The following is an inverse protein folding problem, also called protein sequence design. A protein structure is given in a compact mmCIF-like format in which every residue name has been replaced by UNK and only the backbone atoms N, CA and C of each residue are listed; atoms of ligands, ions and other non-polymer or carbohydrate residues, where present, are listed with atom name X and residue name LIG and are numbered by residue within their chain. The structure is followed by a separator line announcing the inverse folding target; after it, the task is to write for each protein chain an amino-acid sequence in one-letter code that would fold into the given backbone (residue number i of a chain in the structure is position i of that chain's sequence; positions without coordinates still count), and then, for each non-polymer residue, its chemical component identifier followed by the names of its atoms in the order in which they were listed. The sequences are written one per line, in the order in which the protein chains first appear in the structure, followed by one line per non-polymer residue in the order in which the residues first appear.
data_IF_649694915073
#
_entry.id   IF_649694915073
#
_cell.length_a   1.000
_cell.length_b   1.000
_cell.length_c   1.000
_cell.angle_alpha   90.00
_cell.angle_beta   90.00
_cell.angle_gamma   90.00
#
_symmetry.space_group_name_H-M   'P 1'
#
loop_
_entity.id
_entity.type
_entity.pdbx_description
1 polymer ?
#
# COMPACT_ATOMS: atom_id res chain seq x y z
N UNK A 1 -38.12 24.56 -19.16
CA UNK A 1 -38.56 23.48 -19.65
C UNK A 1 -38.07 23.39 -20.78
N UNK A 2 -36.77 22.16 -20.72
CA UNK A 2 -35.91 21.78 -21.60
C UNK A 2 -36.76 21.42 -23.10
N UNK A 3 -36.27 22.31 -24.13
CA UNK A 3 -36.88 21.67 -25.48
C UNK A 3 -36.10 20.50 -26.14
N UNK A 4 -36.77 19.28 -26.71
CA UNK A 4 -36.34 18.20 -27.31
C UNK A 4 -35.31 18.45 -28.03
N UNK A 5 -35.60 19.32 -28.61
CA UNK A 5 -34.24 19.56 -29.75
C UNK A 5 -32.83 19.61 -29.08
N UNK A 6 -32.50 20.04 -27.89
CA UNK A 6 -31.66 20.53 -27.08
C UNK A 6 -31.33 19.00 -26.20
N UNK A 7 -32.29 18.36 -25.96
CA UNK A 7 -32.30 16.98 -24.75
C UNK A 7 -31.11 16.34 -26.27
N UNK A 8 -31.61 15.89 -27.12
CA UNK A 8 -31.24 15.32 -28.51
C UNK A 8 -30.06 15.21 -28.86
N UNK A 9 -29.60 17.30 -28.79
CA UNK A 9 -28.34 17.45 -29.00
C UNK A 9 -27.44 17.19 -27.59
N UNK A 10 -27.71 17.02 -26.70
CA UNK A 10 -26.95 16.63 -25.37
C UNK A 10 -26.69 15.61 -24.99
N UNK A 11 -27.74 14.43 -25.04
CA UNK A 11 -27.66 13.27 -25.25
C UNK A 11 -26.80 12.58 -26.60
N UNK A 12 -26.75 12.98 -27.79
CA UNK A 12 -25.98 12.93 -29.04
C UNK A 12 -24.90 13.42 -28.72
N UNK A 13 -24.38 14.01 -27.64
CA UNK A 13 -23.11 14.45 -27.30
C UNK A 13 -22.76 13.37 -26.43
N UNK A 14 -23.00 13.44 -25.59
CA UNK A 14 -23.08 12.45 -24.32
C UNK A 14 -22.98 11.38 -25.22
N UNK A 15 -23.37 10.73 -25.99
CA UNK A 15 -22.76 9.12 -26.51
C UNK A 15 -21.69 9.56 -27.31
N UNK A 16 -21.29 10.28 -27.90
CA UNK A 16 -19.95 10.58 -28.30
C UNK A 16 -19.01 10.44 -27.33
N UNK A 17 -18.94 11.14 -26.39
CA UNK A 17 -18.09 10.98 -24.94
C UNK A 17 -18.01 9.68 -24.77
N UNK A 18 -19.08 8.60 -24.81
CA UNK A 18 -18.86 7.31 -23.99
C UNK A 18 -18.50 6.56 -25.09
N UNK A 19 -18.26 6.94 -26.74
CA UNK A 19 -18.19 6.17 -27.07
C UNK A 19 -16.49 6.23 -28.15
N UNK A 20 -16.18 7.90 -27.78
CA UNK A 20 -14.99 8.33 -28.36
C UNK A 20 -13.79 7.44 -27.46
N UNK A 21 -13.03 6.72 -28.20
CA UNK A 21 -11.74 5.94 -27.18
C UNK A 21 -11.30 7.63 -27.03
N UNK A 22 -11.25 7.88 -25.53
CA UNK A 22 -10.03 8.54 -25.25
C UNK A 22 -8.79 8.43 -25.73
N UNK A 23 -8.14 9.50 -25.99
CA UNK A 23 -7.27 9.25 -26.98
C UNK A 23 -6.14 8.86 -25.97
N UNK A 24 -5.95 7.31 -25.30
CA UNK A 24 -4.63 7.21 -25.11
C UNK A 24 -3.51 7.32 -26.02
N UNK A 25 -2.86 8.53 -25.61
CA UNK A 25 -1.67 8.77 -26.45
C UNK A 25 -0.91 7.80 -26.76
N UNK A 26 -0.77 7.24 -27.75
CA UNK A 26 -0.21 6.65 -28.48
C UNK A 26 1.26 6.44 -28.10
N UNK A 27 1.80 6.09 -26.85
CA UNK A 27 3.25 6.21 -26.81
C UNK A 27 3.37 4.87 -27.96
N UNK A 28 3.90 5.45 -28.84
CA UNK A 28 5.09 4.46 -29.68
C UNK A 28 6.31 4.33 -29.03
N UNK A 29 6.82 2.84 -28.96
CA UNK A 29 8.24 2.29 -28.61
C UNK A 29 8.65 3.66 -27.19
N UNK A 30 8.54 3.42 -26.36
CA UNK A 30 8.73 4.13 -25.01
C UNK A 30 9.97 2.68 -24.33
N UNK A 31 10.79 3.14 -24.79
CA UNK A 31 12.52 2.45 -23.85
C UNK A 31 12.10 2.58 -22.43
N UNK A 32 11.84 1.29 -22.06
CA UNK A 32 11.15 1.76 -20.39
C UNK A 32 12.14 2.47 -19.46
N UNK A 33 11.78 3.20 -18.62
CA UNK A 33 12.44 4.46 -17.68
C UNK A 33 11.56 4.05 -16.46
N UNK A 34 12.80 3.75 -15.69
CA UNK A 34 12.38 3.12 -14.50
C UNK A 34 11.83 4.39 -13.58
N UNK A 35 10.55 3.85 -13.31
CA UNK A 35 10.17 5.15 -12.13
C UNK A 35 11.00 5.70 -11.36
N UNK A 36 10.87 6.77 -11.17
CA UNK A 36 11.52 7.88 -10.24
C UNK A 36 10.73 8.88 -9.32
N UNK A 37 9.28 8.17 -9.73
CA UNK A 37 8.27 9.55 -8.75
C UNK A 37 7.80 8.27 -7.72
N UNK A 38 6.86 9.06 -6.84
CA UNK A 38 6.75 8.61 -5.30
C UNK A 38 6.39 7.15 -5.36
N UNK A 39 6.99 6.10 -4.57
CA UNK A 39 6.03 5.21 -4.15
C UNK A 39 5.20 4.80 -2.74
N UNK A 40 4.09 4.60 -3.12
CA UNK A 40 3.40 4.50 -2.28
C UNK A 40 3.41 2.96 -1.06
N UNK A 41 3.26 3.16 0.05
CA UNK A 41 3.36 1.80 1.03
C UNK A 41 1.66 1.86 1.51
N UNK A 42 0.97 1.26 1.25
CA UNK A 42 0.00 1.05 1.73
C UNK A 42 -0.22 -0.50 3.20
N UNK A 43 -0.05 0.32 4.19
CA UNK A 43 -0.27 -0.92 5.55
C UNK A 43 -1.11 -0.98 6.62
N UNK A 44 -1.61 -2.42 6.06
CA UNK A 44 -2.62 -2.64 6.98
C UNK A 44 -1.98 -3.20 8.19
N UNK A 45 -2.38 -2.93 9.30
CA UNK A 45 -2.40 -3.28 10.41
C UNK A 45 -3.61 -4.16 10.96
N UNK A 46 -3.70 -5.75 10.65
CA UNK A 46 -5.04 -5.97 10.61
C UNK A 46 -5.32 -6.28 12.37
N UNK A 47 -6.60 -6.52 12.50
CA UNK A 47 -7.27 -6.99 13.56
C UNK A 47 -7.36 -5.41 14.45
N UNK A 48 -7.64 -4.31 13.72
CA UNK A 48 -8.18 -3.37 15.20
C UNK A 48 -6.92 -3.39 15.99
N UNK A 49 -5.79 -2.19 15.53
CA UNK A 49 -5.35 -1.39 16.28
C UNK A 49 -5.95 -0.61 17.50
N UNK A 50 -5.71 -0.77 18.33
CA UNK A 50 -6.45 0.64 19.55
C UNK A 50 -5.53 1.82 19.29
N UNK A 51 -6.42 2.48 19.27
CA UNK A 51 -6.46 4.06 19.18
C UNK A 51 -5.44 4.52 20.52
N UNK A 52 -6.05 3.92 21.53
CA UNK A 52 -5.75 4.30 22.80
C UNK A 52 -4.58 4.14 23.08
N UNK A 53 -3.81 2.98 22.73
CA UNK A 53 -2.52 2.42 23.34
C UNK A 53 -1.61 3.15 22.02
N UNK A 54 -2.24 3.60 21.16
CA UNK A 54 -1.11 4.17 20.12
C UNK A 54 -1.08 5.69 20.35
N UNK A 55 -1.85 6.38 18.94
CA UNK A 55 -2.66 7.99 18.30
C UNK A 55 -3.37 8.69 19.20
N UNK A 56 -4.00 8.26 19.76
CA UNK A 56 -5.31 8.41 20.69
C UNK A 56 -5.36 8.60 21.90
N UNK A 57 -4.54 8.83 22.43
CA UNK A 57 -4.12 7.79 24.12
C UNK A 57 -5.72 9.11 25.23
N UNK A 58 -5.89 8.40 25.99
CA UNK A 58 -6.79 8.68 27.66
C UNK A 58 -6.00 8.40 28.66
N UNK A 59 -5.60 8.98 29.05
CA UNK A 59 -5.59 9.29 30.93
C UNK A 59 -6.41 9.36 31.61
N UNK A 60 -7.36 7.94 31.39
CA UNK A 60 -8.45 6.82 31.94
C UNK A 60 -8.22 5.78 32.33
N UNK A 61 -7.78 5.22 33.79
CA UNK A 61 -7.95 4.06 33.86
C UNK A 61 -9.09 2.99 33.75
N UNK A 62 -10.20 3.65 33.41
CA UNK A 62 -11.59 2.71 32.84
C UNK A 62 -11.24 2.11 30.98
N UNK A 63 -10.23 3.21 30.66
CA UNK A 63 -9.98 2.99 28.92
C UNK A 63 -8.65 2.32 29.01
N UNK A 64 -7.31 2.93 29.96
CA UNK A 64 -6.05 2.29 29.52
C UNK A 64 -5.68 1.89 31.26
N UNK A 65 -4.93 0.54 31.39
CA UNK A 65 -4.16 0.08 32.82
C UNK A 65 -3.31 1.24 32.88
N UNK A 66 -2.67 1.51 31.95
CA UNK A 66 -1.11 2.36 31.76
C UNK A 66 -1.43 3.47 32.47
N UNK A 67 -2.94 4.27 32.75
CA UNK A 67 -3.30 5.29 33.07
C UNK A 67 -3.27 5.63 34.66
N UNK A 68 -2.92 4.39 35.37
CA UNK A 68 -2.86 4.26 37.00
C UNK A 68 -1.96 4.32 37.27
N UNK A 69 -0.49 4.24 36.38
CA UNK A 69 0.74 4.68 36.68
C UNK A 69 1.65 5.86 35.81
N UNK A 70 0.77 6.01 34.44
CA UNK A 70 2.21 6.77 33.68
C UNK A 70 0.99 7.59 32.62
N UNK A 71 1.60 8.83 32.54
CA UNK A 71 1.40 9.18 31.49
C UNK A 71 1.34 9.58 29.92
N UNK A 72 0.46 9.85 29.14
CA UNK A 72 0.95 9.80 28.27
C UNK A 72 1.88 10.91 27.75
N UNK A 73 2.65 10.68 25.97
CA UNK A 73 4.35 11.34 26.07
C UNK A 73 3.97 11.77 24.99
N UNK A 74 4.23 12.87 24.36
CA UNK A 74 4.85 13.92 23.56
C UNK A 74 5.45 13.86 22.86
N UNK A 75 5.04 13.91 21.26
CA UNK A 75 6.42 14.28 20.43
C UNK A 75 6.18 15.54 19.59
N UNK A 76 6.57 16.26 19.30
CA UNK A 76 5.79 17.81 18.56
C UNK A 76 4.62 18.08 19.03
N UNK A 77 3.62 17.96 18.61
CA UNK A 77 2.18 17.78 18.35
C UNK A 77 1.43 16.81 18.60
N UNK A 78 1.90 15.56 18.36
CA UNK A 78 1.36 14.44 18.60
C UNK A 78 1.40 13.51 19.69
N UNK A 79 0.36 13.03 20.38
CA UNK A 79 0.63 12.50 21.66
C UNK A 79 0.37 11.15 21.59
N UNK A 80 1.13 10.07 22.41
CA UNK A 80 1.09 8.86 21.99
C UNK A 80 0.95 7.87 23.37
N UNK A 81 0.36 7.00 23.41
CA UNK A 81 0.45 6.08 24.59
C UNK A 81 1.98 5.77 24.87
N UNK A 82 1.94 5.61 26.46
CA UNK A 82 3.38 4.57 27.21
C UNK A 82 3.60 3.37 26.73
N UNK A 83 2.82 2.74 26.28
CA UNK A 83 3.10 1.21 25.76
C UNK A 83 4.80 1.19 25.12
N UNK A 84 5.28 -0.06 25.11
CA UNK A 84 6.45 -0.12 24.33
C UNK A 84 6.76 -0.25 23.30
N UNK A 85 7.67 0.21 22.67
CA UNK A 85 8.61 0.67 21.31
C UNK A 85 7.71 2.29 20.89
N UNK A 86 6.69 2.80 21.50
CA UNK A 86 6.36 4.06 20.78
C UNK A 86 7.00 5.38 20.94
N UNK A 87 7.52 5.41 22.10
CA UNK A 87 8.15 6.52 22.72
C UNK A 87 9.26 6.99 21.82
N UNK A 88 10.22 5.86 21.48
CA UNK A 88 11.00 6.22 20.25
C UNK A 88 10.60 6.13 19.17
N UNK A 89 9.30 5.44 18.51
CA UNK A 89 9.27 5.44 17.48
C UNK A 89 8.53 7.18 17.19
N UNK A 90 8.10 7.43 17.96
CA UNK A 90 6.80 8.85 17.66
C UNK A 90 8.42 10.20 17.82
N UNK A 91 9.09 9.94 19.12
CA UNK A 91 10.15 11.05 19.39
C UNK A 91 11.14 10.75 17.62
N UNK A 92 11.30 9.89 17.22
CA UNK A 92 12.15 9.89 15.52
C UNK A 92 11.19 10.66 14.78
N UNK A 93 10.27 9.90 14.26
CA UNK A 93 9.36 10.03 13.32
C UNK A 93 8.35 10.92 13.37
N UNK A 94 8.07 11.72 14.35
CA UNK A 94 6.99 12.88 14.45
C UNK A 94 6.80 13.95 13.53
N UNK A 95 8.15 14.34 13.49
CA UNK A 95 8.52 15.62 11.95
C UNK A 95 8.35 15.00 10.48
N UNK A 96 7.92 13.61 10.17
CA UNK A 96 7.29 12.99 9.22
C UNK A 96 5.68 12.61 9.09
N UNK A 97 5.51 12.68 9.86
CA UNK A 97 4.01 12.20 10.34
C UNK A 97 2.88 13.11 10.63
N UNK A 98 1.68 12.71 10.18
CA UNK A 98 -0.10 13.11 10.39
C UNK A 98 -0.54 11.89 10.77
N UNK A 99 -0.83 12.24 12.26
CA UNK A 99 -2.16 11.26 12.82
C UNK A 99 -3.39 11.63 12.37
N UNK A 100 -4.46 10.87 11.70
CA UNK A 100 -5.74 10.99 11.47
C UNK A 100 -6.11 10.32 12.88
N UNK A 101 -6.97 11.16 13.87
CA UNK A 101 -7.81 10.44 14.89
C UNK A 101 -9.36 10.52 14.76
N UNK A 102 -10.19 9.88 15.25
CA UNK A 102 -11.59 9.82 14.73
C UNK A 102 -11.96 9.57 13.51
N UNK A 103 -11.62 8.33 12.95
CA UNK A 103 -12.20 8.40 11.88
C UNK A 103 -13.01 6.98 11.89
N UNK A 104 -14.51 7.18 11.62
CA UNK A 104 -15.76 6.40 11.72
C UNK A 104 -15.56 5.78 10.72
N UNK A 105 -15.49 4.19 10.67
CA UNK A 105 -15.52 3.32 9.61
C UNK A 105 -16.94 2.43 9.42
N UNK A 106 -18.08 3.35 10.26
CA UNK A 106 -19.40 2.93 10.04
C UNK A 106 -20.01 1.15 10.34
N UNK A 107 -18.63 0.75 10.46
CA UNK A 107 -18.29 -0.96 11.46
C UNK A 107 -17.79 -1.73 11.77
N UNK A 108 -18.04 -2.41 12.86
CA UNK A 108 -17.74 -2.94 13.90
C UNK A 108 -16.78 -4.36 13.39
N UNK A 109 -16.86 -4.41 12.23
CA UNK A 109 -16.62 -6.16 11.55
C UNK A 109 -15.70 -6.24 10.63
N UNK A 110 -14.56 -6.97 10.51
CA UNK A 110 -13.21 -6.88 10.04
C UNK A 110 -13.60 -7.07 8.69
N UNK A 111 -14.33 -7.27 7.95
CA UNK A 111 -14.82 -8.44 6.69
C UNK A 111 -15.11 -6.69 5.51
N UNK A 112 -15.60 -5.75 6.86
CA UNK A 112 -16.31 -4.41 5.81
C UNK A 112 -15.51 -4.00 6.55
N UNK A 113 -15.25 -3.55 7.35
CA UNK A 113 -13.54 -2.58 7.97
C UNK A 113 -12.79 -2.62 6.83
N UNK A 114 -12.35 -3.42 6.19
CA UNK A 114 -11.08 -3.93 5.47
C UNK A 114 -11.60 -3.04 4.01
N UNK A 115 -12.84 -3.23 3.49
CA UNK A 115 -13.34 -2.70 2.19
C UNK A 115 -14.09 -1.54 2.54
N UNK A 116 -13.95 -1.21 3.35
CA UNK A 116 -14.20 1.03 4.00
C UNK A 116 -13.28 1.42 3.98
N UNK A 117 -12.04 0.61 4.50
CA UNK A 117 -10.51 1.48 4.81
C UNK A 117 -9.64 1.49 3.24
N UNK A 118 -10.00 0.66 2.30
CA UNK A 118 -9.33 0.39 1.31
C UNK A 118 -9.83 1.40 -0.06
N UNK A 119 -11.38 0.89 -0.30
CA UNK A 119 -11.94 1.86 -1.06
C UNK A 119 -13.16 3.50 -0.78
N UNK A 120 -12.78 3.13 0.54
CA UNK A 120 -13.71 4.29 1.10
C UNK A 120 -15.25 4.44 0.93
N UNK A 121 -15.41 2.71 0.57
CA UNK A 121 -17.14 2.36 0.44
C UNK A 121 -17.30 1.36 1.37
N UNK A 122 -18.08 1.10 2.25
CA UNK A 122 -18.72 0.12 2.80
C UNK A 122 -19.09 -1.41 1.38
N UNK A 123 -19.32 -1.05 0.50
CA UNK A 123 -19.47 -2.04 -0.53
C UNK A 123 -18.60 -2.13 -1.33
N UNK A 124 -18.50 -3.71 -2.12
CA UNK A 124 -16.98 -3.90 -3.05
C UNK A 124 -17.75 -3.91 -4.20
N UNK A 125 -16.80 -3.50 -5.06
CA UNK A 125 -16.80 -3.36 -6.15
C UNK A 125 -16.54 -1.97 -6.72
N UNK A 126 -15.36 -1.37 -5.98
CA UNK A 126 -14.89 -0.26 -5.69
C UNK A 126 -13.11 -0.60 -6.32
N UNK A 127 -12.31 0.11 -6.83
CA UNK A 127 -10.90 0.59 -6.75
C UNK A 127 -10.30 0.46 -5.08
N UNK A 128 -9.40 -0.12 -5.16
CA UNK A 128 -8.85 0.15 -3.88
C UNK A 128 -7.98 1.32 -4.47
N UNK A 129 -7.69 2.06 -3.12
CA UNK A 129 -6.08 3.64 -3.39
C UNK A 129 -5.14 3.27 -4.11
N UNK A 130 -4.89 2.15 -4.00
CA UNK A 130 -3.27 1.89 -4.95
C UNK A 130 -3.43 1.11 -6.42
N UNK A 131 -4.32 0.32 -6.48
CA UNK A 131 -5.43 0.22 -7.82
C UNK A 131 -5.17 2.05 -8.77
N UNK A 132 -5.74 2.79 -8.08
CA UNK A 132 -5.62 4.11 -8.33
C UNK A 132 -4.32 4.91 -8.60
N UNK A 133 -3.41 4.63 -8.21
CA UNK A 133 -2.33 5.38 -7.81
C UNK A 133 -1.63 4.42 -8.96
N UNK A 134 -1.43 3.57 -9.06
CA UNK A 134 -0.76 2.43 -10.08
C UNK A 134 -1.58 2.97 -11.65
N UNK A 135 -2.89 2.80 -11.73
CA UNK A 135 -4.11 3.07 -13.12
C UNK A 135 -3.06 4.77 -13.32
N UNK A 136 -2.57 5.28 -12.08
CA UNK A 136 -2.13 6.77 -12.89
C UNK A 136 -1.15 7.03 -13.32
N UNK A 137 0.10 6.75 -12.49
CA UNK A 137 1.66 6.81 -12.47
C UNK A 137 2.11 5.43 -12.77
N UNK A 138 1.66 3.98 -12.77
CA UNK A 138 2.37 3.41 -13.05
C UNK A 138 1.99 2.32 -14.66
N UNK A 139 1.48 3.60 -15.71
CA UNK A 139 1.71 2.91 -17.11
C UNK A 139 2.63 2.50 -17.58
N UNK A 140 2.91 1.10 -17.95
CA UNK A 140 4.17 1.01 -18.72
C UNK A 140 5.21 -0.26 -17.84
N UNK A 141 4.97 0.10 -16.64
CA UNK A 141 5.60 -0.52 -15.84
C UNK A 141 5.54 -2.45 -15.41
N UNK A 142 6.15 -3.68 -15.36
CA UNK A 142 5.40 -4.46 -14.90
C UNK A 142 5.03 -4.69 -14.01
N UNK A 143 5.23 -4.32 -12.86
CA UNK A 143 4.70 -4.49 -11.51
C UNK A 143 4.19 -3.39 -10.64
N UNK A 144 3.09 -2.27 -11.51
CA UNK A 144 2.92 -1.38 -10.92
C UNK A 144 2.16 -0.90 -9.65
N UNK A 145 1.46 -2.46 -9.43
CA UNK A 145 0.72 -2.83 -8.12
C UNK A 145 0.90 -3.41 -7.59
N UNK A 146 1.87 -3.91 -6.19
CA UNK A 146 2.40 -4.71 -5.88
C UNK A 146 1.02 -5.46 -4.48
N UNK A 147 1.00 -6.68 -3.88
CA UNK A 147 -0.29 -7.02 -2.69
C UNK A 147 0.66 -8.15 -1.97
N UNK A 148 0.93 -8.16 -0.62
CA UNK A 148 0.90 -9.36 -0.29
C UNK A 148 -0.25 -9.02 0.90
N UNK A 149 -1.44 -9.11 1.25
CA UNK A 149 -2.56 -8.69 1.66
C UNK A 149 -3.15 -7.56 1.72
N UNK A 150 -4.07 -7.44 3.19
CA UNK A 150 -4.53 -6.39 3.48
C UNK A 150 -5.85 -6.57 2.17
N UNK A 151 -6.42 -5.88 1.95
CA UNK A 151 -7.32 -5.53 0.63
C UNK A 151 -6.70 -5.73 -0.92
N UNK A 152 -7.01 -6.81 -1.41
CA UNK A 152 -6.47 -7.45 -2.91
C UNK A 152 -7.84 -7.52 -3.83
N UNK A 153 -9.04 -6.95 -3.66
CA UNK A 153 -9.86 -6.37 -4.27
C UNK A 153 -9.33 -5.73 -5.38
N UNK A 154 -9.53 -6.26 -7.01
CA UNK A 154 -9.03 -5.61 -7.48
C UNK A 154 -10.37 -5.39 -8.71
N UNK A 155 -10.97 -3.97 -9.49
CA UNK A 155 -12.02 -3.94 -10.36
C UNK A 155 -11.29 -4.17 -12.17
N UNK A 156 -10.12 -4.31 -12.25
CA UNK A 156 -9.20 -4.49 -13.17
C UNK A 156 -8.91 -3.10 -13.97
N UNK A 157 -9.53 -1.63 -13.35
CA UNK A 157 -8.26 -0.65 -13.69
C UNK A 157 -6.35 -1.19 -14.01
N UNK A 158 -5.60 -1.69 -13.18
CA UNK A 158 -4.72 -1.96 -13.00
C UNK A 158 -4.51 -3.33 -12.38
N UNK A 159 -3.88 -4.19 -13.15
CA UNK A 159 -3.56 -5.04 -12.89
C UNK A 159 -2.69 -5.56 -11.50
N UNK A 160 -3.23 -5.96 -10.33
CA UNK A 160 -2.52 -6.83 -9.38
C UNK A 160 -1.76 -7.55 -9.69
N UNK A 161 -0.03 -7.46 -9.21
CA UNK A 161 0.73 -8.83 -8.99
C UNK A 161 1.36 -8.86 -7.50
N UNK A 162 0.95 -9.80 -6.97
CA UNK A 162 1.01 -10.90 -5.73
C UNK A 162 2.71 -10.96 -5.64
N UNK A 163 3.21 -10.22 -4.34
CA UNK A 163 4.35 -10.12 -3.70
C UNK A 163 4.92 -11.62 -3.61
N UNK A 164 5.95 -11.66 -4.80
CA UNK A 164 6.74 -12.55 -5.07
C UNK A 164 7.76 -12.89 -3.89
N UNK A 165 8.36 -13.87 -3.54
CA UNK A 165 9.30 -14.66 -2.87
C UNK A 165 10.64 -14.19 -3.76
N UNK A 166 11.28 -14.77 -2.99
CA UNK A 166 12.78 -14.63 -3.42
C UNK A 166 13.69 -15.45 -4.86
N UNK A 167 13.13 -16.74 -4.51
CA UNK A 167 13.20 -17.55 -5.90
C UNK A 167 12.63 -17.13 -6.83
N UNK A 168 11.13 -16.47 -6.97
CA UNK A 168 10.69 -16.56 -7.82
C UNK A 168 10.64 -14.90 -8.40
N UNK A 169 10.83 -13.58 -7.83
CA UNK A 169 11.87 -12.77 -8.05
C UNK A 169 13.24 -13.12 -9.35
N UNK A 170 13.96 -14.11 -8.84
CA UNK A 170 15.28 -14.59 -8.76
C UNK A 170 14.77 -15.13 -10.57
N UNK A 171 13.82 -16.03 -10.82
CA UNK A 171 12.82 -16.81 -11.70
C UNK A 171 12.17 -15.91 -12.78
N UNK A 172 12.13 -14.39 -12.06
CA UNK A 172 11.74 -13.89 -13.20
C UNK A 172 12.45 -12.51 -13.63
N UNK A 173 13.58 -11.94 -13.06
CA UNK A 173 14.21 -11.51 -13.29
C UNK A 173 15.54 -12.06 -14.34
N UNK A 174 15.71 -13.55 -14.25
CA UNK A 174 16.41 -14.52 -15.55
C UNK A 174 15.76 -15.66 -15.46
N UNK A 175 14.63 -15.58 -16.28
CA UNK A 175 13.98 -16.93 -16.99
C UNK A 175 14.53 -18.03 -17.60
N UNK A 176 15.84 -17.30 -18.45
CA UNK A 176 16.32 -18.13 -19.18
C UNK A 176 17.65 -18.66 -18.46
N UNK A 177 17.64 -18.90 -16.90
CA UNK A 177 18.81 -19.37 -16.39
C UNK A 177 18.42 -20.50 -15.43
N UNK A 178 19.31 -21.35 -16.06
CA UNK A 178 19.35 -22.61 -15.39
C UNK A 178 20.27 -22.78 -13.86
N UNK A 179 21.11 -22.20 -14.12
CA UNK A 179 22.65 -21.76 -13.00
C UNK A 179 22.91 -20.92 -12.91
N UNK A 180 23.83 -20.40 -12.12
CA UNK A 180 25.01 -19.30 -11.97
C UNK A 180 25.74 -19.21 -13.27
N UNK A 181 26.26 -20.38 -14.20
CA UNK A 181 26.53 -20.84 -15.04
C UNK A 181 26.18 -21.17 -16.68
N UNK A 182 24.61 -21.24 -16.24
CA UNK A 182 23.87 -22.16 -17.78
C UNK A 182 22.16 -21.40 -17.61
N UNK A 183 22.54 -22.12 -19.32
CA UNK A 183 21.07 -21.28 -19.56
C UNK A 183 20.08 -23.02 -20.00
N UNK A 184 19.06 -22.39 -19.71
CA UNK A 184 17.94 -23.22 -20.26
C UNK A 184 17.74 -23.97 -21.94
N UNK A 185 18.01 -22.62 -22.34
CA UNK A 185 18.32 -22.14 -24.10
C UNK A 185 19.48 -21.50 -24.22
N UNK A 186 20.16 -22.07 -25.44
CA UNK A 186 21.33 -20.37 -26.19
C UNK A 186 20.88 -19.38 -26.03
N UNK A 187 21.65 -18.26 -26.18
CA UNK A 187 21.37 -16.98 -26.26
C UNK A 187 20.83 -16.83 -28.02
N UNK A 188 21.44 -17.38 -28.78
CA UNK A 188 21.13 -17.25 -29.90
C UNK A 188 19.83 -17.48 -30.69
N UNK A 189 19.51 -18.43 -29.52
CA UNK A 189 17.97 -19.14 -30.10
C UNK A 189 16.96 -18.53 -29.67
N UNK A 190 17.03 -18.03 -28.54
CA UNK A 190 16.53 -16.92 -27.92
C UNK A 190 15.90 -15.64 -28.22
N UNK A 191 17.24 -14.87 -28.91
CA UNK A 191 17.32 -13.91 -30.03
C UNK A 191 16.48 -14.31 -31.05
N UNK A 192 16.81 -15.39 -31.63
CA UNK A 192 15.95 -15.41 -32.68
C UNK A 192 13.84 -15.89 -32.32
N UNK A 193 13.39 -16.58 -31.23
CA UNK A 193 12.43 -16.19 -30.90
C UNK A 193 11.99 -15.08 -30.12
N UNK A 194 12.38 -14.05 -29.54
CA UNK A 194 12.38 -13.03 -29.54
C UNK A 194 11.97 -11.94 -30.79
N UNK A 195 12.89 -12.18 -31.97
CA UNK A 195 12.67 -11.53 -33.46
C UNK A 195 11.42 -11.55 -33.68
N UNK A 196 11.24 -13.14 -33.67
CA UNK A 196 9.85 -13.45 -34.56
C UNK A 196 8.35 -13.46 -33.76
N UNK A 197 8.55 -13.05 -32.44
CA UNK A 197 7.61 -12.90 -31.57
C UNK A 197 7.17 -11.12 -31.98
N UNK A 198 8.18 -10.98 -31.64
CA UNK A 198 7.94 -8.80 -31.75
C UNK A 198 7.50 -8.91 -33.84
N UNK A 199 8.11 -9.46 -34.51
CA UNK A 199 7.78 -9.22 -36.06
C UNK A 199 6.64 -9.64 -35.74
N UNK A 200 6.07 -10.54 -35.41
CA UNK A 200 4.35 -11.06 -35.14
C UNK A 200 3.09 -9.77 -34.78
N UNK A 201 3.87 -9.33 -33.35
CA UNK A 201 3.30 -8.21 -33.30
C UNK A 201 3.11 -6.97 -33.69
N UNK A 202 4.23 -6.69 -34.57
CA UNK A 202 4.22 -5.24 -35.55
C UNK A 202 3.49 -5.93 -36.55
N UNK A 203 2.89 -6.94 -37.28
CA UNK A 203 2.10 -7.24 -38.13
C UNK A 203 0.74 -7.22 -37.61
N UNK A 204 0.31 -7.62 -37.14
CA UNK A 204 -0.41 -7.44 -36.08
C UNK A 204 -1.16 -6.01 -35.32
N UNK A 205 -0.41 -5.36 -34.79
CA UNK A 205 -0.64 -3.77 -34.51
C UNK A 205 -0.75 -3.09 -36.05
N UNK A 206 0.08 -3.24 -37.03
CA UNK A 206 -0.09 -2.52 -38.18
C UNK A 206 -1.53 -2.74 -38.86
N UNK A 207 -2.53 -3.69 -38.65
CA UNK A 207 -3.49 -4.17 -39.48
C UNK A 207 -4.57 -3.23 -38.86
N UNK A 208 -5.06 -2.17 -39.47
CA UNK A 208 -6.15 -1.45 -39.19
C UNK A 208 -7.92 -1.86 -38.97
N UNK A 209 -7.90 -3.07 -39.11
CA UNK A 209 -9.10 -4.48 -39.48
C UNK A 209 -9.85 -4.81 -37.87
N UNK A 210 -9.02 -4.54 -37.01
CA UNK A 210 -9.20 -5.22 -35.88
C UNK A 210 -10.29 -4.59 -34.95
N UNK A 211 -11.46 -5.55 -34.45
CA UNK A 211 -12.26 -4.84 -33.18
C UNK A 211 -11.28 -3.97 -32.41
N UNK A 212 -11.86 -3.02 -32.00
CA UNK A 212 -11.40 -1.97 -30.71
C UNK A 212 -10.65 -2.93 -29.44
N UNK A 213 -11.31 -4.00 -28.88
CA UNK A 213 -10.51 -4.80 -28.10
C UNK A 213 -9.55 -5.77 -28.09
N UNK A 214 -9.55 -6.20 -29.75
CA UNK A 214 -8.51 -6.77 -30.50
C UNK A 214 -7.16 -6.21 -30.08
N UNK A 215 -7.51 -4.86 -30.92
CA UNK A 215 -6.43 -3.44 -30.76
C UNK A 215 -5.78 -3.51 -30.12
N UNK A 216 -6.37 -3.72 -28.18
CA UNK A 216 -6.14 -3.32 -26.48
C UNK A 216 -5.28 -4.34 -26.08
N UNK A 217 -5.73 -5.43 -27.20
CA UNK A 217 -5.21 -7.02 -26.64
C UNK A 217 -3.56 -7.22 -26.89
N UNK A 218 -3.51 -6.42 -28.55
CA UNK A 218 -2.23 -6.57 -29.26
C UNK A 218 -1.28 -5.63 -28.51
N UNK A 219 -1.75 -4.26 -28.17
CA UNK A 219 -1.31 -3.11 -27.14
C UNK A 219 -0.55 -3.64 -25.88
N UNK A 220 -2.09 -4.60 -25.36
CA UNK A 220 -1.36 -4.64 -23.91
C UNK A 220 0.03 -5.96 -23.82
N UNK A 221 -0.31 -6.64 -25.15
CA UNK A 221 0.79 -8.03 -25.28
C UNK A 221 1.96 -7.30 -25.34
N UNK A 222 2.35 -6.44 -26.82
CA UNK A 222 3.51 -5.47 -26.66
C UNK A 222 3.73 -4.70 -25.72
N UNK A 223 3.30 -4.28 -24.75
CA UNK A 223 3.44 -3.80 -23.63
C UNK A 223 4.26 -4.81 -22.34
N UNK A 224 3.44 -6.13 -22.57
CA UNK A 224 4.13 -7.19 -21.40
C UNK A 224 5.18 -8.14 -21.56
N UNK A 225 5.83 -7.59 -23.53
CA UNK A 225 6.87 -8.15 -23.94
C UNK A 225 7.94 -7.36 -23.58
N UNK A 226 7.50 -5.71 -23.78
CA UNK A 226 8.54 -4.68 -23.31
C UNK A 226 8.95 -4.84 -21.80
N UNK A 227 8.16 -5.08 -20.96
CA UNK A 227 7.95 -5.03 -19.84
C UNK A 227 8.91 -6.50 -19.33
N UNK A 228 8.91 -6.96 -20.36
CA UNK A 228 10.22 -7.92 -19.66
C UNK A 228 11.35 -7.46 -19.52
N UNK A 229 12.13 -6.74 -20.68
CA UNK A 229 13.39 -6.52 -20.24
C UNK A 229 13.48 -5.46 -18.97
N UNK A 230 12.31 -4.78 -18.66
CA UNK A 230 12.70 -3.91 -17.07
C UNK A 230 12.81 -4.47 -15.82
N UNK A 231 11.87 -6.57 -16.18
CA UNK A 231 12.06 -7.30 -14.71
C UNK A 231 13.60 -8.12 -14.45
N UNK A 232 14.24 -7.83 -16.02
CA UNK A 232 15.71 -8.38 -15.45
C UNK A 232 16.38 -7.02 -14.58
N UNK A 233 16.30 -5.99 -14.32
CA UNK A 233 16.08 -4.92 -13.36
C UNK A 233 16.15 -5.23 -11.52
N UNK A 234 15.51 -6.71 -11.27
CA UNK A 234 15.58 -7.01 -10.16
C UNK A 234 16.76 -7.80 -10.01
N UNK A 235 17.60 -8.46 -11.16
CA UNK A 235 18.51 -8.83 -10.46
C UNK A 235 19.99 -8.24 -10.07
N UNK A 236 19.81 -6.98 -10.25
CA UNK A 236 21.08 -6.04 -10.12
C UNK A 236 20.14 -5.47 -8.97
N UNK A 237 19.42 -5.94 -8.08
CA UNK A 237 19.13 -5.23 -6.46
C UNK A 237 18.53 -6.09 -5.49
N UNK A 238 18.26 -7.55 -6.16
CA UNK A 238 18.52 -8.76 -5.38
C UNK A 238 19.73 -8.82 -4.30
N UNK A 239 19.26 -8.58 -3.05
CA UNK A 239 20.83 -8.98 -2.38
C UNK A 239 21.05 -10.54 -2.34
N UNK A 240 22.61 -10.37 -2.28
CA UNK A 240 23.81 -11.69 -2.21
C UNK A 240 23.24 -12.24 -0.90
N UNK A 241 22.97 -11.70 -0.02
CA UNK A 241 22.92 -12.18 1.71
C UNK A 241 21.62 -12.58 2.03
N UNK A 242 20.88 -12.64 0.68
CA UNK A 242 19.24 -13.23 0.95
C UNK A 242 18.56 -11.88 1.87
N UNK A 243 17.07 -12.18 1.94
CA UNK A 243 16.83 -10.91 2.51
C UNK A 243 16.17 -11.05 3.96
N UNK A 244 16.65 -9.60 4.32
CA UNK A 244 16.43 -9.53 5.99
C UNK A 244 14.84 -10.16 6.52
N UNK A 245 14.79 -10.61 7.83
CA UNK A 245 14.04 -11.32 8.71
C UNK A 245 13.35 -10.85 9.78
N UNK A 246 14.53 -10.01 10.04
CA UNK A 246 14.28 -9.39 11.30
C UNK A 246 14.50 -7.51 11.87
N UNK A 247 13.93 -7.05 12.21
CA UNK A 247 14.11 -5.52 12.15
C UNK A 247 15.53 -4.98 12.79
N UNK A 248 15.66 -3.91 12.78
CA UNK A 248 17.03 -3.24 13.61
C UNK A 248 16.85 -3.57 15.10
N UNK A 249 15.90 -3.86 15.86
CA UNK A 249 15.77 -4.55 17.43
C UNK A 249 15.78 -5.37 17.80
N UNK A 250 16.04 -6.43 16.26
CA UNK A 250 16.27 -7.86 16.49
C UNK A 250 14.57 -8.78 16.42
N UNK A 251 13.26 -7.89 16.51
CA UNK A 251 12.12 -8.59 16.58
C UNK A 251 11.85 -9.06 14.85
N UNK A 252 11.27 -10.63 15.31
CA UNK A 252 11.28 -10.78 14.35
C UNK A 252 9.07 -11.09 14.11
N UNK A 253 8.94 -9.64 13.49
CA UNK A 253 7.55 -9.15 12.83
C UNK A 253 7.28 -10.55 11.93
N UNK A 254 6.33 -11.57 11.90
CA UNK A 254 5.81 -12.07 11.24
C UNK A 254 5.59 -12.32 10.08
N UNK A 255 6.79 -12.26 9.17
CA UNK A 255 7.31 -12.05 7.52
C UNK A 255 6.88 -10.67 7.53
N UNK A 256 7.13 -9.71 8.11
CA UNK A 256 6.24 -8.11 7.71
C UNK A 256 7.35 -7.53 6.86
N UNK A 257 8.77 -7.55 8.03
CA UNK A 257 9.84 -7.32 7.37
C UNK A 257 10.50 -8.00 6.47
N UNK A 258 10.39 -8.77 6.21
CA UNK A 258 10.78 -9.62 4.72
C UNK A 258 9.74 -9.11 3.45
N UNK A 259 8.61 -8.96 3.88
CA UNK A 259 7.73 -8.56 2.75
C UNK A 259 7.85 -7.05 2.51
N UNK A 260 7.97 -6.26 3.66
CA UNK A 260 8.75 -4.78 3.07
C UNK A 260 10.25 -5.00 2.66
N UNK A 261 11.34 -5.81 2.36
CA UNK A 261 12.19 -5.71 2.01
C UNK A 261 12.06 -6.27 0.62
N UNK A 262 11.29 -7.17 0.31
CA UNK A 262 10.91 -7.46 -1.04
C UNK A 262 10.40 -6.10 -1.69
N UNK A 263 9.57 -5.64 -0.72
CA UNK A 263 8.70 -4.30 -1.64
C UNK A 263 9.69 -3.32 -2.40
N UNK A 264 10.84 -3.33 -1.46
CA UNK A 264 11.84 -2.16 -1.39
C UNK A 264 12.46 -2.78 -2.49
N UNK A 265 13.23 -3.71 -2.78
CA UNK A 265 14.00 -4.27 -4.00
C UNK A 265 13.05 -3.98 -5.52
N UNK A 266 12.21 -4.09 -5.02
CA UNK A 266 10.88 -4.24 -6.38
C UNK A 266 10.64 -2.15 -6.82
N UNK A 267 10.41 -1.65 -5.93
CA UNK A 267 10.42 -0.19 -6.01
C UNK A 267 11.91 0.55 -6.75
N UNK A 268 13.25 0.09 -6.00
CA UNK A 268 14.35 0.19 -6.38
C UNK A 268 14.64 -0.43 -7.75
N UNK A 269 14.24 -1.70 -8.13
CA UNK A 269 14.36 -1.92 -9.42
C UNK A 269 13.50 -0.92 -10.35
N UNK A 270 12.37 0.24 -9.83
CA UNK A 270 11.86 1.02 -10.77
C UNK A 270 10.40 0.57 -11.41
N UNK A 271 10.32 -0.78 -10.58
CA UNK A 271 9.07 -1.44 -11.42
C UNK A 271 7.59 -1.02 -11.01
N UNK A 272 7.46 -0.96 -9.67
CA UNK A 272 6.56 -0.57 -8.57
C UNK A 272 6.02 1.13 -8.56
N UNK A 273 4.62 1.58 -8.13
CA UNK A 273 4.22 2.79 -7.64
C UNK A 273 3.49 2.40 -6.38
N UNK A 274 2.85 1.53 -6.10
CA UNK A 274 1.93 1.34 -4.82
C UNK A 274 2.00 -0.25 -4.71
N UNK A 275 2.15 -0.76 -3.05
CA UNK A 275 2.18 -1.61 -2.78
C UNK A 275 1.50 -1.52 -1.55
N UNK A 276 0.27 -2.71 -1.42
CA UNK A 276 -0.46 -3.01 -0.05
C UNK A 276 0.31 -4.48 0.73
N UNK A 277 0.66 -4.27 1.82
CA UNK A 277 1.03 -4.87 2.81
C UNK A 277 0.22 -4.82 4.19
N UNK A 278 0.14 -6.51 4.52
CA UNK A 278 -1.11 -6.45 5.96
C UNK A 278 0.64 -6.75 6.65
N UNK A 279 0.46 -6.15 7.64
CA UNK A 279 1.39 -6.48 8.91
C UNK A 279 1.88 -7.56 9.38
N UNK A 280 0.27 -8.66 9.42
CA UNK A 280 0.14 -9.95 9.83
C UNK A 280 0.67 -10.16 11.31
N UNK A 281 0.87 -8.99 12.19
CA UNK A 281 1.22 -9.07 13.55
C UNK A 281 0.00 -9.44 14.50
N UNK A 282 -1.20 -9.15 14.24
CA UNK A 282 -2.30 -9.21 14.60
C UNK A 282 -2.53 -8.84 15.63
N UNK A 283 -4.05 -7.39 16.06
CA UNK A 283 -4.25 -6.85 16.90
C UNK A 283 -5.88 -6.89 17.51
N UNK A 284 -5.79 -8.42 16.50
CA UNK A 284 -7.44 -8.34 17.54
C UNK A 284 -7.67 -9.41 18.96
N UNK A 285 -7.13 -8.36 19.63
CA UNK A 285 -7.01 -8.57 21.22
C UNK A 285 -8.23 -9.02 22.31
N UNK A 286 -8.76 -9.75 21.88
CA UNK A 286 -10.06 -10.18 23.00
C UNK A 286 -9.66 -10.56 24.18
N UNK A 287 -8.82 -10.67 25.00
CA UNK A 287 -8.06 -11.19 26.08
C UNK A 287 -6.55 -10.23 26.37
N UNK A 288 -6.44 -10.70 27.62
CA UNK A 288 -4.93 -9.95 28.22
C UNK A 288 -4.26 -9.06 27.33
N UNK A 289 -5.30 -8.22 27.08
CA UNK A 289 -4.76 -6.92 25.88
C UNK A 289 -3.51 -6.45 26.39
N UNK A 290 -3.22 -6.26 27.58
CA UNK A 290 -1.82 -5.08 28.24
C UNK A 290 -0.51 -6.21 27.43
N UNK A 291 -0.81 -7.56 28.11
CA UNK A 291 0.81 -8.45 27.59
C UNK A 291 1.17 -8.36 26.52
N UNK A 292 -0.53 -8.39 25.78
CA UNK A 292 0.08 -9.02 24.35
C UNK A 292 0.39 -7.54 23.23
N UNK A 293 0.07 -6.63 24.09
CA UNK A 293 -0.03 -5.18 23.18
C UNK A 293 1.80 -4.35 23.40
N UNK A 294 1.85 -5.45 24.67
CA UNK A 294 3.31 -4.89 24.80
C UNK A 294 4.11 -5.69 24.13
N UNK A 295 4.17 -7.02 23.59
CA UNK A 295 4.89 -7.10 22.87
C UNK A 295 4.78 -6.89 21.49
N UNK A 296 3.20 -6.78 20.87
CA UNK A 296 2.87 -6.66 19.12
C UNK A 296 3.15 -5.26 19.04
N UNK A 297 3.33 -3.87 19.60
CA UNK A 297 3.98 -2.92 19.48
C UNK A 297 4.89 -2.47 18.98
N UNK A 298 6.19 -3.06 20.09
CA UNK A 298 7.49 -3.02 19.19
C UNK A 298 7.60 -3.73 17.90
N UNK A 299 6.97 -4.65 17.76
CA UNK A 299 6.97 -5.94 16.97
C UNK A 299 6.80 -4.43 15.41
N UNK A 300 5.07 -4.08 15.36
CA UNK A 300 4.93 -2.85 14.83
C UNK A 300 5.38 -1.68 14.38
N UNK A 301 6.05 -0.88 15.21
CA UNK A 301 7.04 0.19 15.10
C UNK A 301 8.61 -0.11 14.84
N UNK A 302 8.96 -1.13 15.10
CA UNK A 302 10.33 -1.71 15.00
C UNK A 302 10.05 -2.35 13.10
N UNK A 303 9.47 -2.87 12.89
CA UNK A 303 9.19 -2.71 11.35
C UNK A 303 8.81 -1.66 10.44
N UNK A 304 8.31 -0.40 10.77
CA UNK A 304 7.79 0.69 10.27
C UNK A 304 9.34 1.16 10.39
N UNK A 305 10.32 1.48 11.39
CA UNK A 305 11.59 1.62 11.51
C UNK A 305 12.48 1.22 10.55
N UNK A 306 12.28 -0.06 10.33
CA UNK A 306 12.61 -1.01 9.06
C UNK A 306 12.50 -0.52 8.11
N UNK A 307 11.27 -0.28 7.65
CA UNK A 307 11.00 0.48 6.53
C UNK A 307 11.53 1.76 6.07
N UNK A 308 11.52 3.15 6.64
CA UNK A 308 12.21 4.33 6.89
C UNK A 308 13.83 3.52 6.96
N UNK A 309 14.72 3.20 7.59
CA UNK A 309 15.89 2.92 7.39
C UNK A 309 16.35 2.09 6.45
N UNK A 310 15.72 0.97 6.37
CA UNK A 310 16.04 0.34 4.99
C UNK A 310 16.13 0.98 3.74
N UNK A 311 14.93 1.99 3.47
CA UNK A 311 14.46 2.87 2.33
C UNK A 311 15.35 3.90 2.15
N UNK A 312 16.32 4.25 3.77
CA UNK A 312 17.11 5.06 3.19
C UNK A 312 18.79 4.61 2.89
N UNK A 313 18.94 3.11 3.30
CA UNK A 313 20.11 2.65 2.63
C UNK A 313 20.29 2.27 1.02
N UNK A 314 18.98 1.99 1.14
CA UNK A 314 18.38 1.74 -0.44
C UNK A 314 18.22 3.07 -1.27
N UNK A 315 18.41 4.63 -0.80
CA UNK A 315 18.15 5.45 -1.54
C UNK A 315 16.85 5.53 -1.90
N UNK A 316 15.89 5.23 -1.56
CA UNK A 316 14.70 5.83 -1.70
C UNK A 316 13.42 6.50 -0.72
N UNK A 317 14.00 6.45 0.64
CA UNK A 317 13.46 7.16 1.80
C UNK A 317 12.57 8.25 1.08
N UNK A 318 13.41 9.67 0.42
CA UNK A 318 12.81 10.58 -0.08
C UNK A 318 11.62 10.83 -1.31
N UNK A 319 11.33 9.42 -2.09
CA UNK A 319 10.47 8.88 -2.60
C UNK A 319 9.39 8.58 -1.82
N UNK A 320 8.94 7.94 -0.67
CA UNK A 320 8.33 7.17 0.10
C UNK A 320 7.20 8.01 0.90
N UNK A 321 5.89 7.37 0.35
CA UNK A 321 4.27 8.07 0.97
C UNK A 321 4.20 6.53 2.00
N UNK A 322 3.88 6.64 3.14
CA UNK A 322 3.48 5.09 3.49
C UNK A 322 2.34 5.88 4.67
N UNK A 323 1.06 5.30 3.99
CA UNK A 323 -0.10 4.92 4.60
C UNK A 323 -0.46 3.66 5.87
N UNK A 324 -0.45 3.98 7.04
CA UNK A 324 -0.71 2.82 7.87
C UNK A 324 -2.21 3.09 8.37
N UNK A 325 -2.98 1.99 8.43
CA UNK A 325 -4.49 2.11 8.53
C UNK A 325 -4.45 0.63 9.21
N UNK A 326 -5.69 0.80 9.85
CA UNK A 326 -6.35 -0.37 10.33
C UNK A 326 -7.66 -0.42 10.01
N UNK A 327 -8.29 -1.59 10.29
CA UNK A 327 -9.92 -1.76 9.58
C UNK A 327 -11.08 -1.24 10.63
N UNK A 328 -10.84 -1.18 11.82
CA UNK A 328 -11.47 -0.92 13.27
C UNK A 328 -10.93 -0.36 14.26
N UNK A 329 -11.10 0.28 15.06
CA UNK A 329 -10.47 0.24 16.30
C UNK A 329 -10.81 -0.28 17.58
N UNK A 330 -10.35 -0.16 18.92
CA UNK A 330 -10.66 -1.19 19.89
C UNK A 330 -11.72 -0.39 20.48
N UNK A 331 -12.65 -0.69 21.77
CA UNK A 331 -13.51 -0.38 22.85
C UNK A 331 -12.95 0.53 23.57
N UNK A 332 -13.05 1.72 24.21
CA UNK A 332 -12.28 2.75 25.32
C UNK A 332 -12.71 1.84 26.78
N UNK A 333 -12.46 0.63 26.34
CA UNK A 333 -13.12 -0.29 27.90
C UNK A 333 -12.23 -1.45 27.60
N UNK A 334 -12.43 -2.25 28.65
CA UNK A 334 -11.66 -3.34 28.99
C UNK A 334 -13.16 -4.56 28.97
N UNK A 335 -13.19 -5.42 28.59
CA UNK A 335 -13.98 -6.70 28.59
C UNK A 335 -13.96 -7.71 29.60
N UNK A 336 -14.55 -8.77 30.02
CA UNK A 336 -14.70 -9.37 30.99
C UNK A 336 -13.03 -10.51 31.11
N UNK A 337 -12.52 -10.58 29.95
CA UNK A 337 -11.23 -11.27 29.39
C UNK A 337 -9.90 -10.60 29.78
N UNK A 338 -10.02 -9.20 30.16
CA UNK A 338 -9.32 -8.28 30.21
C UNK A 338 -8.64 -8.09 28.41
N UNK A 339 -9.02 -8.03 27.48
CA UNK A 339 -9.44 -7.92 26.26
C UNK A 339 -10.24 -6.72 25.78
N UNK A 340 -9.95 -6.18 24.29
CA UNK A 340 -10.77 -4.59 23.72
C UNK A 340 -11.14 -5.40 22.90
N UNK A 341 -12.56 -5.05 23.14
CA UNK A 341 -13.54 -5.66 22.12
C UNK A 341 -13.85 -4.47 20.49
N UNK A 342 -14.28 -4.81 19.52
CA UNK A 342 -14.72 -4.49 18.22
C UNK A 342 -15.24 -2.94 18.48
N UNK A 343 -14.31 -1.88 18.01
CA UNK A 343 -14.89 -0.43 17.27
C UNK A 343 -14.93 0.11 16.53
N UNK A 344 -15.98 0.85 16.16
CA UNK A 344 -16.12 1.61 14.88
C UNK A 344 -15.22 2.62 14.70
N UNK A 345 -14.54 3.41 15.72
CA UNK A 345 -13.70 4.36 15.73
C UNK A 345 -12.72 4.35 15.49
N UNK A 346 -11.92 4.18 14.85
CA UNK A 346 -9.89 4.12 15.01
C UNK A 346 -9.10 5.16 14.14
N UNK A 347 -7.93 5.18 14.37
CA UNK A 347 -6.85 6.36 13.58
C UNK A 347 -6.24 5.30 12.33
N UNK A 348 -5.55 6.48 11.79
CA UNK A 348 -4.53 6.22 10.63
C UNK A 348 -3.38 7.38 10.88
N UNK A 349 -2.57 7.04 9.90
CA UNK A 349 -1.08 7.59 10.10
C UNK A 349 -0.44 7.24 8.61
N UNK A 350 -0.07 8.96 8.13
CA UNK A 350 0.68 9.01 6.97
C UNK A 350 1.92 9.58 7.46
N UNK A 351 3.18 8.71 6.49
CA UNK A 351 3.90 9.29 7.43
C UNK A 351 4.73 9.53 5.38
N UNK A 352 5.86 10.77 5.72
CA UNK A 352 6.55 10.99 4.60
C UNK A 352 7.76 12.05 4.82
N UNK A 353 9.04 11.31 4.69
CA UNK A 353 9.95 12.61 5.01
C UNK A 353 10.15 13.91 4.69
N UNK A 354 10.46 14.82 5.47
CA UNK A 354 10.24 16.23 5.04
C UNK A 354 9.10 16.69 4.52
N UNK A 355 8.09 16.46 5.07
CA UNK A 355 6.54 16.50 4.66
C UNK A 355 5.90 17.67 5.65
N UNK A 356 5.54 18.96 4.45
CA UNK A 356 5.40 20.11 4.98
C UNK A 356 3.97 19.95 6.35
N UNK A 357 3.06 18.75 5.98
CA UNK A 357 2.08 19.06 6.50
C UNK A 357 2.70 17.85 7.86
N UNK A 358 3.70 17.52 7.91
CA UNK A 358 4.40 16.66 9.37
C UNK A 358 4.20 17.20 10.25
N UNK A 359 4.25 16.54 11.63
CA UNK A 359 4.05 16.91 12.94
C UNK A 359 2.49 17.29 12.85
N UNK A 360 1.24 16.27 13.13
CA UNK A 360 0.26 17.05 12.86
C UNK A 360 -0.54 15.97 13.29
N UNK A 361 -1.74 16.53 14.16
CA UNK A 361 -2.81 16.03 13.93
C UNK A 361 -4.15 16.80 13.10
N UNK A 362 -5.24 15.35 12.76
CA UNK A 362 -6.46 15.79 12.44
C UNK A 362 -7.40 14.94 12.64
N UNK A 363 -8.69 15.61 12.67
CA UNK A 363 -9.70 14.94 13.61
C UNK A 363 -9.71 14.88 14.91
N UNK A 364 -10.35 14.79 15.51
CA UNK A 364 -10.64 14.16 17.02
C UNK A 364 -11.32 12.99 17.24
N UNK A 365 -11.68 12.48 18.28
CA UNK A 365 -12.32 11.79 19.11
C UNK A 365 -13.31 12.03 20.37
N UNK A 366 -13.96 11.87 20.77
CA UNK A 366 -14.79 12.08 21.91
C UNK A 366 -14.00 11.03 23.54
N UNK A 367 -14.30 11.64 24.75
CA UNK A 367 -13.70 11.13 25.52
C UNK A 367 -13.63 9.86 25.72
N UNK A 368 -14.80 9.09 25.64
CA UNK A 368 -15.11 7.44 25.31
C UNK A 368 -14.47 7.45 23.58
N UNK A 369 -13.51 7.89 22.93
CA UNK A 369 -13.70 7.33 21.53
C UNK A 369 -15.02 7.94 20.48
N UNK A 370 -15.78 8.46 20.96
CA UNK A 370 -17.07 8.65 20.58
C UNK A 370 -16.83 9.30 18.95
N UNK A 371 -17.38 8.99 18.07
CA UNK A 371 -17.75 10.24 16.87
C UNK A 371 -17.92 11.19 16.69
N UNK A 372 -16.83 12.24 16.70
CA UNK A 372 -17.35 13.77 16.22
C UNK A 372 -17.25 14.42 15.04
N UNK A 373 -17.74 15.44 14.79
CA UNK A 373 -18.30 16.28 13.38
C UNK A 373 -16.94 17.06 13.19
N UNK A 374 -16.00 17.08 11.95
CA UNK A 374 -14.77 17.73 12.12
C UNK A 374 -15.47 18.84 10.72
N UNK A 375 -14.51 20.31 11.16
CA UNK A 375 -14.64 21.00 9.25
C UNK A 375 -13.97 20.46 8.28
N UNK A 376 -14.70 19.99 7.25
CA UNK A 376 -13.99 19.72 6.41
C UNK A 376 -13.18 20.65 5.47
N UNK A 377 -12.92 22.08 5.43
CA UNK A 377 -11.98 22.75 5.69
C UNK A 377 -10.59 22.92 6.25
N UNK A 378 -10.92 22.57 7.62
CA UNK A 378 -9.78 23.04 8.21
C UNK A 378 -9.22 22.00 9.12
N UNK A 379 -10.24 20.77 9.17
CA UNK A 379 -9.50 19.56 9.66
C UNK A 379 -9.76 19.13 11.21
N UNK A 380 -10.12 20.54 11.98
CA UNK A 380 -10.51 20.50 13.23
C UNK A 380 -11.96 20.42 13.47
#
# INVERSE_FOLDING_TARGET
MMKRRDFLKLAGSAGLYAAMPLPMNKAFASIYSPYEGPIYFNIHVNGGLDQSSFTDPREDPLINTWADSKDAGVAGNIRYAPVPGNQEFFEKYYKDMLVINGIDGETNGHAIGIISRWSGRLARGYPNTCELIAATYGQGLALPYLSKGGYEENVGIMPLTRLLDLNMMKAVAQPNQASATTNYIKQSDLDILQRYKQARIDTLSSTNAYLPTLTRAFNEMDIAYQGRDSLDRLADYIPSTGLDTVDYQGNPATNFVKNIHLSLISAQAGLTTCINLASGIGFDLHDNFDAQSDIRMPQLTGAIDYLWEKSQELGLADRLIVFINTELGRTPHYNANSGKDHHTIGSAMFMKKNAAWGNRVVGASGEQHTALKINPQTLE
#
